data_IF_341342070556
#
_entry.id   IF_341342070556
#
_cell.length_a   1.000
_cell.length_b   1.000
_cell.length_c   1.000
_cell.angle_alpha   90.00
_cell.angle_beta   90.00
_cell.angle_gamma   90.00
#
_symmetry.space_group_name_H-M   'P 1'
#
loop_
_entity.id
_entity.type
_entity.pdbx_description
1 polymer ?
#
# COMPACT_ATOMS: atom_id res chain seq x y z
N UNK A 1 6.00 40.33 -13.60
CA UNK A 1 6.76 40.70 -12.23
C UNK A 1 5.42 41.01 -11.06
N UNK A 2 4.64 40.10 -11.53
CA UNK A 2 3.23 40.60 -10.63
C UNK A 2 2.35 39.08 -10.00
N UNK A 3 2.93 38.46 -10.15
CA UNK A 3 2.04 36.93 -9.80
C UNK A 3 2.83 36.40 -8.20
N UNK A 4 3.95 36.87 -7.86
CA UNK A 4 4.48 36.59 -6.91
C UNK A 4 4.56 37.26 -5.54
N UNK A 5 3.21 38.21 -5.43
CA UNK A 5 3.18 39.68 -4.49
C UNK A 5 1.70 38.59 -4.31
N UNK A 6 1.00 38.82 -5.09
CA UNK A 6 -0.50 38.45 -4.66
C UNK A 6 -0.36 37.11 -3.73
N UNK A 7 0.53 35.62 -3.72
CA UNK A 7 0.59 34.48 -3.08
C UNK A 7 0.82 34.58 -1.82
N UNK A 8 1.64 35.85 -1.63
CA UNK A 8 2.40 35.81 -0.27
C UNK A 8 1.69 36.95 0.92
N UNK A 9 0.84 37.31 0.64
CA UNK A 9 -0.22 38.23 1.85
C UNK A 9 -0.41 36.99 2.77
N UNK A 10 -0.42 37.42 4.19
CA UNK A 10 -1.12 37.13 5.32
C UNK A 10 -2.33 36.74 4.76
N UNK A 11 -2.95 37.66 4.11
CA UNK A 11 -4.70 37.08 4.06
C UNK A 11 -4.71 36.48 3.03
N UNK A 12 -3.69 36.27 1.42
CA UNK A 12 -4.25 35.16 0.75
C UNK A 12 -3.56 33.79 1.47
N UNK A 13 -3.20 33.56 2.66
CA UNK A 13 -2.44 32.26 2.64
C UNK A 13 -3.48 32.57 4.16
N UNK A 14 -4.45 32.94 4.65
CA UNK A 14 -5.57 32.62 5.39
C UNK A 14 -6.32 32.35 4.57
N UNK A 15 -7.39 32.56 3.59
CA UNK A 15 -8.22 32.72 2.41
C UNK A 15 -7.67 30.89 1.89
N UNK A 16 -6.33 30.68 1.51
CA UNK A 16 -6.20 29.46 1.18
C UNK A 16 -6.14 28.43 2.04
N UNK A 17 -5.87 28.35 3.47
CA UNK A 17 -5.97 27.94 4.54
C UNK A 17 -7.18 26.99 4.71
N UNK A 18 -8.11 28.37 4.66
CA UNK A 18 -9.69 28.14 5.05
C UNK A 18 -10.32 27.79 4.04
N UNK A 19 -10.03 27.81 3.04
CA UNK A 19 -10.27 26.68 1.15
C UNK A 19 -9.88 25.59 1.57
N UNK A 20 -8.69 24.95 1.98
CA UNK A 20 -7.96 23.32 2.05
C UNK A 20 -8.49 23.51 3.44
N UNK A 21 -8.78 23.81 4.42
CA UNK A 21 -9.68 23.24 5.51
C UNK A 21 -10.72 22.75 4.90
N UNK A 22 -11.69 22.82 4.15
CA UNK A 22 -12.80 22.24 3.99
C UNK A 22 -12.92 21.01 3.61
N UNK A 23 -12.07 20.60 1.83
CA UNK A 23 -11.78 19.23 1.74
C UNK A 23 -10.86 18.16 2.90
N UNK A 24 -9.95 18.95 3.76
CA UNK A 24 -9.30 18.02 4.70
C UNK A 24 -10.50 17.92 6.00
N UNK A 25 -11.59 18.56 6.61
CA UNK A 25 -12.34 18.41 7.57
C UNK A 25 -13.80 17.15 6.81
N UNK A 26 -13.52 17.08 5.43
CA UNK A 26 -14.31 16.55 4.61
C UNK A 26 -13.73 15.12 4.70
N UNK A 27 -12.51 14.92 4.76
CA UNK A 27 -11.67 13.50 4.08
C UNK A 27 -11.58 13.04 6.10
N UNK A 28 -11.50 13.62 6.98
CA UNK A 28 -11.58 13.45 8.20
C UNK A 28 -12.52 13.15 9.03
N UNK A 29 -13.52 13.00 8.44
CA UNK A 29 -15.34 13.15 8.68
C UNK A 29 -15.88 11.62 7.85
N UNK A 30 -14.83 11.82 6.75
CA UNK A 30 -15.35 10.06 6.20
C UNK A 30 -14.31 9.38 6.99
N UNK A 31 -13.01 9.39 7.10
CA UNK A 31 -12.22 8.32 8.24
C UNK A 31 -12.54 8.40 9.64
N UNK A 32 -14.04 9.28 10.13
CA UNK A 32 -14.16 8.99 11.12
C UNK A 32 -15.71 8.07 11.71
N UNK A 33 -16.32 8.27 10.32
CA UNK A 33 -17.48 7.66 10.15
C UNK A 33 -18.02 6.39 10.18
N UNK A 34 -18.51 6.01 10.79
CA UNK A 34 -18.60 4.19 10.87
C UNK A 34 -18.76 3.83 9.42
N UNK A 35 -18.01 2.47 9.38
CA UNK A 35 -17.44 2.11 7.82
C UNK A 35 -18.77 1.58 7.66
N UNK A 36 -19.29 1.41 6.49
CA UNK A 36 -20.58 0.17 6.00
C UNK A 36 -20.48 -0.76 5.54
N UNK A 37 -19.15 -1.49 5.66
CA UNK A 37 -18.47 -2.49 5.42
C UNK A 37 -17.75 -2.51 6.60
N UNK A 38 -17.65 -4.86 6.73
CA UNK A 38 -17.29 -5.01 8.00
C UNK A 38 -15.75 -4.48 7.62
N UNK A 39 -15.39 -4.43 8.82
CA UNK A 39 -13.84 -3.57 9.36
C UNK A 39 -12.65 -5.07 10.41
N UNK A 40 -11.73 -5.31 9.56
CA UNK A 40 -10.90 -6.56 9.65
C UNK A 40 -9.58 -5.29 10.19
N UNK A 41 -9.80 -5.52 12.04
CA UNK A 41 -8.32 -4.52 12.40
C UNK A 41 -6.91 -5.55 12.63
N UNK A 42 -6.28 -5.04 12.03
CA UNK A 42 -4.86 -5.51 12.37
C UNK A 42 -3.76 -5.15 13.20
N UNK A 43 -2.67 -5.72 13.18
CA UNK A 43 -1.72 -4.80 14.03
C UNK A 43 -0.09 -5.53 13.11
N UNK A 44 0.14 -4.09 12.28
CA UNK A 44 1.34 -3.95 11.36
C UNK A 44 2.41 -4.56 12.22
N UNK A 45 3.00 -5.10 11.67
CA UNK A 45 4.64 -5.70 12.01
C UNK A 45 5.72 -5.04 11.69
N UNK A 46 5.40 -3.60 10.94
CA UNK A 46 6.79 -2.85 10.77
C UNK A 46 6.63 -1.97 9.70
N UNK A 47 7.21 -1.00 9.54
CA UNK A 47 7.18 0.23 8.21
C UNK A 47 5.72 0.71 8.48
N UNK A 48 6.05 1.86 7.67
CA UNK A 48 5.55 3.19 7.95
C UNK A 48 3.64 2.96 6.97
N UNK A 49 3.86 2.42 5.67
CA UNK A 49 3.12 2.95 4.45
C UNK A 49 2.91 0.92 4.12
N UNK A 50 1.47 0.88 3.98
CA UNK A 50 0.87 -0.60 3.02
C UNK A 50 0.28 0.24 1.70
N UNK A 51 1.29 0.06 0.54
CA UNK A 51 0.80 1.21 -0.46
C UNK A 51 -0.42 0.02 -1.13
N UNK A 52 -0.77 -1.26 -0.80
CA UNK A 52 -1.99 -1.92 -1.58
C UNK A 52 -2.13 -3.02 -0.71
N UNK A 53 -3.18 -3.56 -0.69
CA UNK A 53 -3.84 -4.97 -0.29
C UNK A 53 -4.96 -5.36 -1.20
N UNK A 54 -5.04 -6.68 -1.61
CA UNK A 54 -5.88 -7.38 -2.34
C UNK A 54 -6.52 -8.43 -1.34
N UNK A 55 -7.46 -8.99 -1.37
CA UNK A 55 -8.32 -10.15 -1.18
C UNK A 55 -7.82 -11.52 -1.78
N UNK A 56 -7.21 -12.45 -1.10
CA UNK A 56 -7.10 -13.64 -1.16
C UNK A 56 -8.39 -14.90 -0.52
N UNK A 57 -9.73 -15.02 -1.61
CA UNK A 57 -10.60 -15.40 -0.57
C UNK A 57 -10.02 -17.03 -0.37
N UNK A 58 -9.67 -18.28 -1.23
CA UNK A 58 -9.53 -19.25 -0.97
C UNK A 58 -8.48 -19.69 0.26
N UNK A 59 -7.67 -18.74 0.45
CA UNK A 59 -6.36 -19.17 1.62
C UNK A 59 -7.01 -17.84 2.86
N UNK A 60 -8.19 -16.79 2.69
CA UNK A 60 -8.66 -16.35 3.52
C UNK A 60 -7.86 -15.47 4.06
N UNK A 61 -6.97 -14.78 3.07
CA UNK A 61 -5.83 -13.94 3.73
C UNK A 61 -5.99 -12.46 2.84
N UNK A 62 -5.91 -11.24 3.47
CA UNK A 62 -5.51 -10.02 2.74
C UNK A 62 -4.00 -10.25 2.06
N UNK A 63 -3.14 -9.74 0.87
CA UNK A 63 -1.91 -10.06 0.62
C UNK A 63 -1.74 -8.54 0.61
N UNK A 64 -0.62 -8.44 1.11
CA UNK A 64 -0.58 -6.61 1.60
C UNK A 64 1.28 -6.45 0.72
N UNK A 65 1.28 -5.51 -0.11
CA UNK A 65 2.70 -4.74 -0.58
C UNK A 65 3.03 -3.36 0.65
N UNK A 66 4.39 -3.48 0.82
CA UNK A 66 4.97 -2.38 1.73
C UNK A 66 5.90 -1.54 1.03
N UNK A 67 5.59 0.06 1.28
CA UNK A 67 6.58 0.73 0.86
C UNK A 67 7.66 0.50 0.84
N UNK A 68 8.46 0.09 1.84
CA UNK A 68 9.27 -0.37 2.31
C UNK A 68 9.78 -1.40 1.35
N UNK A 69 9.08 -2.08 1.11
CA UNK A 69 9.29 -3.01 0.03
C UNK A 69 9.07 -4.65 0.49
N UNK A 70 8.50 -5.76 -0.02
CA UNK A 70 8.32 -6.99 -0.01
C UNK A 70 6.76 -7.09 -0.25
N UNK A 71 6.63 -7.90 0.53
CA UNK A 71 4.54 -8.72 0.84
C UNK A 71 4.07 -9.32 2.05
N UNK A 72 3.38 -8.98 2.67
CA UNK A 72 2.97 -9.65 3.54
C UNK A 72 1.66 -10.72 3.14
N UNK A 73 0.98 -10.63 4.36
CA UNK A 73 -0.04 -11.07 4.37
C UNK A 73 -0.76 -10.91 6.23
N UNK A 74 -2.51 -10.60 5.25
CA UNK A 74 -3.31 -10.55 6.91
C UNK A 74 -4.08 -11.67 6.97
N UNK A 75 -4.10 -12.95 7.42
CA UNK A 75 -4.73 -13.95 7.53
C UNK A 75 -6.12 -13.92 8.58
N UNK A 76 -7.59 -13.81 7.73
CA UNK A 76 -8.44 -14.46 8.73
C UNK A 76 -8.39 -15.74 8.98
N UNK A 77 -8.88 -15.98 10.19
CA UNK A 77 -8.75 -17.58 10.77
C UNK A 77 -10.18 -17.76 10.35
N UNK A 78 -11.01 -18.94 10.41
CA UNK A 78 -12.43 -19.08 10.27
C UNK A 78 -12.87 -19.27 11.57
N UNK A 79 -12.58 -19.19 12.38
CA UNK A 79 -13.30 -18.80 13.88
C UNK A 79 -13.19 -17.19 14.14
N UNK A 80 -13.00 -16.30 13.18
CA UNK A 80 -12.68 -15.19 13.71
C UNK A 80 -13.93 -14.21 14.44
N UNK A 81 -13.33 -13.60 15.31
CA UNK A 81 -14.35 -13.02 16.34
C UNK A 81 -14.52 -11.74 15.85
N UNK A 82 -15.76 -10.76 16.06
CA UNK A 82 -15.99 -9.37 15.68
C UNK A 82 -15.12 -8.83 17.11
N UNK A 83 -13.22 -8.22 16.89
CA UNK A 83 -12.70 -7.48 17.77
C UNK A 83 -11.65 -8.26 18.15
N UNK A 84 -11.22 -9.30 17.59
CA UNK A 84 -9.66 -9.90 17.03
C UNK A 84 -8.96 -8.70 16.37
N UNK A 85 -7.91 -8.66 16.70
CA UNK A 85 -6.76 -8.62 16.21
C UNK A 85 -6.17 -9.19 15.42
N UNK A 86 -6.25 -9.12 14.35
CA UNK A 86 -5.17 -9.94 13.35
C UNK A 86 -4.23 -9.56 13.09
N UNK A 87 -3.14 -10.46 13.12
CA UNK A 87 -1.34 -10.17 12.58
C UNK A 87 -1.22 -10.26 11.10
N UNK A 88 -0.59 -8.98 11.04
CA UNK A 88 0.50 -8.93 9.62
C UNK A 88 1.61 -9.89 9.54
N UNK A 89 1.80 -10.24 8.23
CA UNK A 89 2.98 -11.35 8.67
C UNK A 89 4.02 -10.95 7.11
N UNK A 90 5.18 -10.56 7.40
CA UNK A 90 6.02 -10.56 6.27
C UNK A 90 6.29 -12.23 5.52
N UNK A 91 6.45 -12.40 4.36
CA UNK A 91 6.36 -12.94 3.44
C UNK A 91 7.25 -13.31 2.73
N UNK A 92 7.31 -12.32 2.01
CA UNK A 92 8.95 -12.43 0.90
C UNK A 92 9.51 -11.14 1.06
N UNK A 93 10.47 -10.96 1.05
CA UNK A 93 11.70 -9.78 1.00
C UNK A 93 12.98 -9.88 0.37
N UNK A 94 13.33 -9.88 -0.76
CA UNK A 94 14.29 -10.41 -1.39
C UNK A 94 15.27 -9.20 -1.66
N UNK A 95 16.42 -10.05 -1.38
CA UNK A 95 17.43 -8.87 -1.49
C UNK A 95 17.75 -8.38 -2.72
N UNK A 96 18.21 -8.97 -3.37
CA UNK A 96 18.33 -7.77 -5.23
C UNK A 96 17.47 -6.91 -5.94
N UNK A 97 16.00 -6.67 -4.37
CA UNK A 97 15.26 -5.35 -4.95
C UNK A 97 15.35 -4.65 -3.88
N UNK A 98 16.12 -4.94 -2.37
CA UNK A 98 16.33 -3.71 -1.26
C UNK A 98 16.50 -2.38 -1.61
N UNK A 99 16.10 -1.78 -0.88
CA UNK A 99 15.17 -0.11 -1.19
C UNK A 99 14.68 0.05 -2.17
N UNK A 100 13.70 -0.72 -2.26
CA UNK A 100 12.62 -0.77 -3.88
C UNK A 100 11.41 -0.53 -2.83
N UNK A 101 10.23 0.11 -3.28
CA UNK A 101 9.24 -0.10 -2.71
C UNK A 101 8.10 -1.22 -3.67
N UNK A 102 7.46 -1.92 -3.11
CA UNK A 102 6.66 -2.64 -3.13
C UNK A 102 4.95 -2.03 -4.48
N UNK A 103 4.91 -1.33 -5.21
CA UNK A 103 3.90 -0.30 -6.01
C UNK A 103 3.02 -1.29 -6.23
N UNK A 104 2.26 -1.87 -6.12
CA UNK A 104 1.28 -2.63 -6.90
C UNK A 104 0.93 -3.94 -6.37
N UNK A 105 -0.04 -4.52 -6.40
CA UNK A 105 0.41 -5.77 -6.68
C UNK A 105 -1.18 -6.42 -7.41
N UNK A 106 -0.99 -7.78 -7.76
CA UNK A 106 -2.13 -8.50 -8.76
C UNK A 106 -1.86 -10.26 -8.09
N UNK A 107 -3.23 -10.48 -7.45
CA UNK A 107 -3.22 -12.27 -7.18
C UNK A 107 -3.74 -12.79 -8.80
N UNK A 108 -2.82 -13.39 -9.54
CA UNK A 108 -3.41 -14.45 -10.49
C UNK A 108 -3.50 -15.56 -10.16
N UNK A 109 -4.48 -15.85 -9.83
CA UNK A 109 -4.97 -17.17 -9.25
C UNK A 109 -5.19 -18.72 -9.80
N UNK A 110 -5.43 -18.48 -11.49
CA UNK A 110 -4.95 -19.43 -12.38
C UNK A 110 -3.79 -19.52 -12.52
N UNK A 111 -2.97 -19.29 -12.09
CA UNK A 111 -0.56 -19.29 -12.09
C UNK A 111 -0.37 -19.37 -10.84
N UNK A 112 -1.45 -19.51 -9.63
CA UNK A 112 -1.02 -19.68 -8.42
C UNK A 112 0.07 -18.72 -7.86
N UNK A 113 -0.18 -17.49 -8.55
CA UNK A 113 1.22 -16.76 -8.09
C UNK A 113 0.71 -14.89 -7.58
N UNK A 114 1.24 -14.27 -6.89
CA UNK A 114 0.66 -13.00 -6.53
C UNK A 114 2.01 -12.31 -7.53
N UNK A 115 1.71 -10.99 -8.87
CA UNK A 115 2.70 -10.22 -9.12
C UNK A 115 2.61 -8.73 -8.17
N UNK A 116 3.66 -8.57 -8.41
CA UNK A 116 3.84 -7.18 -7.63
C UNK A 116 5.02 -6.11 -8.80
N UNK A 117 4.56 -4.84 -8.05
CA UNK A 117 5.57 -4.10 -8.96
C UNK A 117 6.23 -3.42 -7.63
N UNK A 118 7.38 -3.67 -8.88
CA UNK A 118 8.54 -2.89 -7.50
C UNK A 118 9.46 -1.89 -8.09
N UNK A 119 9.75 -0.85 -7.32
CA UNK A 119 9.84 0.59 -7.85
C UNK A 119 11.00 1.44 -7.25
N UNK A 120 12.04 2.07 -7.61
CA UNK A 120 12.24 3.15 -6.41
C UNK A 120 11.55 3.95 -6.59
N UNK A 121 10.77 4.58 -5.53
CA UNK A 121 9.55 5.43 -5.53
C UNK A 121 9.81 6.65 -5.13
N UNK A 122 11.89 7.24 -4.85
CA UNK A 122 11.58 8.61 -4.76
C UNK A 122 12.65 9.22 -5.86
N UNK A 123 13.39 7.78 -6.37
CA UNK A 123 14.27 8.39 -7.37
C UNK A 123 13.64 8.29 -8.60
N UNK A 124 12.82 7.70 -8.85
CA UNK A 124 12.72 7.07 -10.42
C UNK A 124 13.36 6.04 -11.01
N UNK A 125 14.04 5.42 -10.57
CA UNK A 125 15.40 4.92 -10.84
C UNK A 125 15.62 3.28 -11.29
N UNK A 126 14.71 3.10 -11.01
CA UNK A 126 14.21 1.16 -10.65
C UNK A 126 12.65 0.65 -11.05
N UNK A 127 12.31 -0.09 -11.64
CA UNK A 127 11.16 -0.74 -12.09
C UNK A 127 11.53 -1.72 -12.44
N UNK A 128 10.90 -2.93 -11.76
CA UNK A 128 10.57 -4.04 -12.08
C UNK A 128 9.63 -5.08 -11.41
N UNK A 129 8.87 -6.04 -12.57
CA UNK A 129 8.07 -7.02 -11.80
C UNK A 129 8.62 -8.32 -11.34
N UNK A 130 8.38 -8.40 -10.05
CA UNK A 130 8.40 -9.70 -9.24
C UNK A 130 7.46 -10.96 -8.89
N UNK A 131 7.19 -12.19 -9.39
CA UNK A 131 6.22 -12.82 -9.49
C UNK A 131 6.92 -14.02 -8.28
N UNK A 132 5.59 -14.20 -7.32
CA UNK A 132 5.86 -14.67 -5.77
C UNK A 132 4.48 -16.49 -5.90
N UNK A 133 5.28 -17.71 -5.71
CA UNK A 133 4.18 -18.53 -5.78
C UNK A 133 3.37 -18.45 -4.79
N UNK A 134 2.11 -18.39 -4.80
CA UNK A 134 1.09 -17.81 -2.99
C UNK A 134 1.28 -19.32 -2.21
N UNK A 135 1.41 -20.27 -2.63
CA UNK A 135 1.70 -21.33 -1.71
C UNK A 135 3.33 -21.41 -0.70
N UNK A 136 4.02 -21.27 -1.60
CA UNK A 136 5.65 -21.32 -1.00
C UNK A 136 6.07 -19.50 -0.88
N UNK A 137 5.58 -18.93 -1.24
CA UNK A 137 6.40 -17.48 -0.98
C UNK A 137 7.73 -17.87 -2.27
N UNK A 138 7.98 -18.87 -2.86
CA UNK A 138 9.23 -18.73 -3.74
C UNK A 138 8.49 -17.64 -4.65
N UNK A 139 9.76 -16.85 -4.89
CA UNK A 139 9.94 -15.82 -6.18
C UNK A 139 9.90 -16.78 -7.56
N UNK A 140 9.06 -16.97 -8.20
CA UNK A 140 8.79 -17.25 -9.74
C UNK A 140 9.92 -16.97 -10.91
N UNK A 141 9.72 -15.32 -10.67
CA UNK A 141 10.56 -14.80 -11.73
C UNK A 141 10.67 -12.96 -10.92
N UNK A 142 11.85 -12.46 -11.93
CA UNK A 142 12.03 -11.29 -11.44
C UNK A 142 12.69 -10.53 -12.74
N UNK A 143 11.98 -9.68 -13.22
CA UNK A 143 12.27 -8.65 -14.12
C UNK A 143 12.40 -7.39 -14.33
N UNK A 144 13.41 -6.78 -14.32
CA UNK A 144 13.66 -5.75 -14.31
C UNK A 144 13.44 -4.91 -15.93
N UNK A 145 12.13 -3.62 -15.72
CA UNK A 145 11.61 -3.22 -16.92
C UNK A 145 12.87 -2.04 -17.39
N UNK A 146 12.62 -2.01 -18.84
CA UNK A 146 13.70 -0.81 -19.52
C UNK A 146 13.48 0.60 -18.83
N UNK A 147 12.59 0.84 -18.47
CA UNK A 147 11.83 2.05 -18.16
C UNK A 147 12.06 3.04 -17.16
N UNK A 148 12.13 4.23 -16.24
CA UNK A 148 12.11 4.75 -14.86
C UNK A 148 10.51 3.97 -14.56
N UNK A 149 10.06 4.09 -13.00
CA UNK A 149 8.41 3.20 -12.59
C UNK A 149 7.86 4.65 -12.39
#
# INVERSE_FOLDING_TARGET
>A
MAISAVCCSLKSLLILLLISAVPAAYLISLELSPPSTHVFHYRSTGGFLRECAKWDPPAGRFIVSFFEGGVGEVRVPDDYSPGDVLREVQLAKDADVAGNASLGLVVDRPRNRVVVAVADALRNKYSALAAYDLSTWKRLFLTQLSGPG
#
